data_IF_078734008391
#
_entry.id   IF_078734008391
#
_cell.length_a   1.000
_cell.length_b   1.000
_cell.length_c   1.000
_cell.angle_alpha   90.00
_cell.angle_beta   90.00
_cell.angle_gamma   90.00
#
_symmetry.space_group_name_H-M   'P 1'
#
loop_
_entity.id
_entity.type
_entity.pdbx_description
1 polymer ?
#
# COMPACT_ATOMS: atom_id res chain seq x y z
N UNK A 1 -2.98 -54.01 -13.71
CA UNK A 1 -3.52 -53.23 -13.25
C UNK A 1 -3.08 -52.13 -12.37
N UNK A 2 -3.02 -50.74 -13.13
CA UNK A 2 -2.85 -49.45 -12.55
C UNK A 2 -2.67 -49.32 -11.31
N UNK A 3 -1.59 -48.19 -10.56
CA UNK A 3 -1.46 -46.77 -10.42
C UNK A 3 -1.11 -45.85 -10.69
N UNK A 4 -0.45 -45.33 -11.85
CA UNK A 4 0.13 -44.36 -12.16
C UNK A 4 0.19 -42.83 -10.91
N UNK A 5 1.32 -43.35 -10.32
CA UNK A 5 1.57 -42.00 -9.23
C UNK A 5 1.48 -40.39 -10.51
N UNK A 6 0.48 -40.20 -9.77
CA UNK A 6 0.15 -38.62 -9.89
C UNK A 6 1.04 -37.83 -9.34
N UNK A 7 1.92 -37.23 -10.30
CA UNK A 7 3.05 -36.61 -9.63
C UNK A 7 2.34 -34.72 -9.34
N UNK A 8 2.35 -34.46 -7.57
CA UNK A 8 2.09 -33.01 -7.39
C UNK A 8 3.81 -32.45 -7.74
N UNK A 9 2.92 -31.12 -8.42
CA UNK A 9 3.82 -30.12 -8.90
C UNK A 9 4.10 -29.45 -7.80
N UNK A 10 5.17 -29.20 -7.61
CA UNK A 10 5.83 -28.02 -5.82
C UNK A 10 4.97 -26.78 -6.96
N UNK A 11 4.31 -25.93 -6.14
CA UNK A 11 4.06 -24.37 -6.18
C UNK A 11 4.64 -23.95 -5.29
N UNK A 12 5.84 -23.08 -5.95
CA UNK A 12 6.90 -22.65 -5.17
C UNK A 12 6.18 -21.11 -5.03
N UNK A 13 6.01 -21.09 -3.15
CA UNK A 13 5.71 -19.64 -3.14
C UNK A 13 7.04 -19.42 -2.59
N UNK A 14 8.11 -18.31 -3.01
CA UNK A 14 8.70 -17.19 -3.07
C UNK A 14 8.25 -16.27 -1.69
N UNK A 15 8.53 -16.60 -0.82
CA UNK A 15 8.65 -15.47 0.17
C UNK A 15 9.41 -14.12 0.14
N UNK A 16 8.36 -13.30 -0.91
CA UNK A 16 8.88 -11.68 -1.61
C UNK A 16 7.77 -10.71 -0.74
N UNK A 17 8.39 -10.40 0.35
CA UNK A 17 7.21 -9.60 0.97
C UNK A 17 7.48 -8.15 0.94
N UNK A 18 8.93 -7.61 0.33
CA UNK A 18 9.56 -6.58 -0.34
C UNK A 18 9.21 -6.42 -1.82
N UNK A 19 8.52 -7.45 -2.51
CA UNK A 19 8.35 -7.55 -3.74
C UNK A 19 6.93 -6.83 -3.68
N UNK A 20 5.76 -7.32 -3.02
CA UNK A 20 4.21 -7.27 -3.16
C UNK A 20 4.47 -6.04 -3.09
N UNK A 21 5.08 -4.79 -1.94
CA UNK A 21 4.70 -3.39 -2.22
C UNK A 21 5.75 -2.89 -3.33
N UNK A 22 6.60 -3.33 -4.71
CA UNK A 22 6.99 -3.17 -5.87
C UNK A 22 6.47 -3.32 -6.74
N UNK A 23 5.49 -4.83 -7.20
CA UNK A 23 4.97 -4.81 -8.22
C UNK A 23 3.33 -4.00 -8.51
N UNK A 24 3.12 -3.06 -7.74
CA UNK A 24 2.27 -2.15 -8.04
C UNK A 24 2.86 -1.46 -9.49
N UNK A 25 3.69 -0.92 -9.41
CA UNK A 25 4.41 -0.09 -9.97
C UNK A 25 4.25 -0.15 -11.20
N UNK A 26 4.32 -1.50 -12.06
CA UNK A 26 4.76 -2.16 -13.27
C UNK A 26 3.64 -1.96 -14.39
N UNK A 27 1.97 -1.92 -14.28
CA UNK A 27 1.48 -1.99 -15.25
C UNK A 27 0.13 -0.47 -15.13
N UNK A 28 0.98 0.24 -15.24
CA UNK A 28 0.14 1.54 -15.68
C UNK A 28 1.08 2.39 -16.67
N UNK A 29 1.43 2.17 -18.00
CA UNK A 29 2.05 2.65 -18.85
C UNK A 29 0.95 3.30 -19.68
N UNK A 30 1.30 4.59 -19.57
CA UNK A 30 0.17 5.00 -20.20
C UNK A 30 -0.36 5.02 -21.97
N UNK A 31 -2.13 5.17 -22.13
CA UNK A 31 -2.39 5.32 -23.95
C UNK A 31 -1.72 6.93 -23.75
N UNK A 32 -1.26 6.69 -24.80
CA UNK A 32 -1.05 8.42 -25.49
C UNK A 32 -2.50 9.10 -26.28
N UNK A 33 -2.94 9.90 -26.07
CA UNK A 33 -3.75 10.81 -26.61
C UNK A 33 -3.07 12.02 -27.88
N UNK A 34 -3.09 11.96 -29.29
CA UNK A 34 -2.52 12.65 -29.38
C UNK A 34 -3.21 14.10 -29.97
N UNK A 35 -2.33 14.74 -30.24
CA UNK A 35 -2.53 16.68 -30.48
C UNK A 35 -3.42 17.60 -29.96
N UNK A 36 -2.60 18.40 -29.61
CA UNK A 36 -2.97 19.96 -29.93
C UNK A 36 -1.67 20.71 -29.90
N UNK A 37 -1.78 22.19 -30.78
CA UNK A 37 -0.82 23.04 -30.97
C UNK A 37 0.20 23.78 -29.94
N UNK A 38 1.47 24.04 -31.07
CA UNK A 38 2.22 25.27 -30.44
C UNK A 38 2.75 25.62 -28.95
N UNK A 39 3.51 25.40 -28.38
CA UNK A 39 4.64 26.98 -28.62
C UNK A 39 5.83 26.09 -27.40
N UNK A 40 6.90 26.24 -28.13
CA UNK A 40 8.26 26.05 -28.28
C UNK A 40 8.63 27.27 -26.71
N UNK A 41 8.52 26.19 -25.31
CA UNK A 41 9.12 27.22 -24.27
C UNK A 41 9.79 26.43 -23.32
N UNK A 42 11.19 26.32 -22.99
CA UNK A 42 12.10 25.84 -22.54
C UNK A 42 11.68 25.17 -21.20
N UNK A 43 12.04 23.87 -21.14
CA UNK A 43 12.27 22.83 -20.20
C UNK A 43 13.37 22.95 -18.91
N UNK A 44 12.94 24.03 -18.35
CA UNK A 44 13.49 24.55 -17.28
C UNK A 44 13.17 23.04 -16.25
N UNK A 45 13.51 22.00 -16.00
CA UNK A 45 13.48 20.99 -14.76
C UNK A 45 13.55 21.72 -13.78
N UNK A 46 12.03 22.05 -13.25
CA UNK A 46 11.82 22.76 -12.14
C UNK A 46 11.88 21.45 -11.10
N UNK A 47 12.80 21.81 -10.03
CA UNK A 47 12.95 20.51 -8.95
C UNK A 47 11.43 20.41 -8.66
N UNK A 48 10.59 19.56 -8.95
CA UNK A 48 9.59 19.92 -7.98
C UNK A 48 9.60 19.73 -6.75
N UNK A 49 9.30 20.59 -6.35
CA UNK A 49 8.96 20.89 -4.63
C UNK A 49 8.10 20.26 -4.24
N UNK A 50 8.40 19.13 -3.13
CA UNK A 50 7.88 17.97 -2.96
C UNK A 50 7.29 18.89 -1.58
N UNK A 51 5.61 18.47 -1.70
CA UNK A 51 4.68 19.39 -0.53
C UNK A 51 4.57 18.61 0.32
N UNK A 52 5.07 19.19 1.90
CA UNK A 52 5.00 18.76 3.19
C UNK A 52 3.40 18.30 3.80
N UNK A 53 3.39 17.25 4.28
CA UNK A 53 2.25 16.72 5.17
C UNK A 53 1.59 17.67 6.47
N UNK A 54 0.54 18.13 6.18
CA UNK A 54 -0.13 18.96 6.77
C UNK A 54 -1.11 18.28 7.82
N UNK A 55 -1.05 18.47 8.94
CA UNK A 55 -1.90 17.97 10.19
C UNK A 55 -3.49 18.06 9.60
N UNK A 56 -3.49 19.56 9.39
CA UNK A 56 -4.87 19.98 8.94
C UNK A 56 -5.75 19.10 7.89
N UNK A 57 -5.19 18.08 6.92
CA UNK A 57 -5.42 16.99 6.07
C UNK A 57 -5.87 15.90 6.48
N UNK A 58 -5.64 15.45 7.91
CA UNK A 58 -6.99 14.95 8.62
C UNK A 58 -8.56 15.32 8.05
N UNK A 59 -8.92 16.50 8.33
CA UNK A 59 -10.28 16.62 7.89
C UNK A 59 -10.38 16.67 6.59
N UNK A 60 -9.89 16.11 5.80
CA UNK A 60 -9.91 15.72 4.50
C UNK A 60 -9.82 13.97 4.40
N UNK A 61 -9.71 13.36 5.20
CA UNK A 61 -9.30 11.82 5.91
C UNK A 61 -8.22 11.05 5.17
N UNK A 62 -6.66 12.02 5.33
CA UNK A 62 -5.66 11.75 5.18
C UNK A 62 -4.64 11.19 6.30
N UNK A 63 -4.12 10.94 6.20
CA UNK A 63 -2.57 10.17 7.06
C UNK A 63 -1.28 10.53 6.34
N UNK A 64 -0.13 11.17 7.16
CA UNK A 64 1.19 10.61 6.73
C UNK A 64 1.17 9.22 6.56
N UNK A 65 2.17 8.68 5.68
CA UNK A 65 3.07 7.17 5.36
C UNK A 65 3.77 7.31 4.75
N UNK A 66 5.08 7.80 4.82
CA UNK A 66 6.63 7.57 4.92
C UNK A 66 6.57 8.31 3.17
N UNK A 67 6.40 9.59 3.25
CA UNK A 67 6.46 10.13 1.85
C UNK A 67 5.30 10.51 0.81
N UNK A 68 3.94 9.14 1.45
CA UNK A 68 2.82 9.09 0.52
C UNK A 68 1.70 9.27 1.69
N UNK A 69 0.38 10.12 1.35
CA UNK A 69 -0.66 9.69 1.67
C UNK A 69 -1.03 8.69 1.77
N UNK A 70 -1.90 8.35 3.10
CA UNK A 70 -3.16 7.16 2.86
C UNK A 70 -4.09 7.97 3.66
N UNK A 71 -5.51 7.47 2.43
CA UNK A 71 -6.63 7.34 2.46
C UNK A 71 -7.26 6.57 4.01
N UNK A 72 -7.43 6.99 4.78
CA UNK A 72 -8.39 6.31 6.23
C UNK A 72 -9.60 5.57 5.82
N UNK A 73 -10.51 6.32 4.84
CA UNK A 73 -11.64 5.23 4.37
C UNK A 73 -11.51 4.25 3.37
N UNK A 74 -10.05 4.24 2.58
CA UNK A 74 -10.29 3.18 1.59
C UNK A 74 -8.91 2.62 1.81
N UNK A 75 -8.25 2.75 2.53
CA UNK A 75 -6.72 2.30 2.94
C UNK A 75 -5.56 2.39 1.78
N UNK A 76 -6.38 3.11 0.97
CA UNK A 76 -5.13 3.52 -0.46
C UNK A 76 -4.26 4.50 -0.34
N UNK A 77 -2.75 4.32 -1.18
CA UNK A 77 -1.56 4.96 -0.73
C UNK A 77 -1.78 5.84 -2.20
N UNK A 78 -1.86 6.93 -1.70
CA UNK A 78 -1.67 8.24 -3.02
C UNK A 78 -0.57 9.54 -3.08
N UNK A 79 0.31 9.28 -4.50
CA UNK A 79 1.14 9.98 -4.52
C UNK A 79 1.74 11.10 -4.21
N UNK A 80 2.63 11.47 -3.79
CA UNK A 80 3.16 13.14 -3.49
C UNK A 80 1.92 14.30 -4.19
N UNK A 81 2.09 14.18 -5.09
CA UNK A 81 1.39 15.15 -6.28
C UNK A 81 -0.13 15.42 -6.34
N UNK A 82 -0.48 14.49 -5.50
CA UNK A 82 -1.70 14.48 -4.60
C UNK A 82 -2.22 15.12 -3.70
N UNK A 83 -1.20 15.72 -2.76
CA UNK A 83 -1.03 16.72 -1.39
C UNK A 83 -1.61 17.93 -1.60
N UNK A 84 -2.02 18.20 -2.31
CA UNK A 84 -3.03 19.49 -2.86
C UNK A 84 -4.13 19.63 -2.14
N UNK A 85 -4.66 20.30 -1.70
CA UNK A 85 -6.01 20.13 -0.48
C UNK A 85 -7.26 20.04 -1.51
N UNK A 86 -7.31 20.94 -2.63
CA UNK A 86 -7.70 20.79 -3.96
C UNK A 86 -8.07 19.37 -4.41
N UNK A 87 -7.01 18.48 -4.82
CA UNK A 87 -7.35 17.07 -4.84
C UNK A 87 -7.68 16.73 -3.70
N UNK A 88 -7.23 16.24 -2.39
CA UNK A 88 -7.70 15.98 -1.51
C UNK A 88 -9.44 16.04 -1.24
N UNK A 89 -9.70 17.16 -1.36
CA UNK A 89 -10.98 17.11 -1.40
C UNK A 89 -11.99 16.50 -2.58
N UNK A 90 -11.67 17.07 -3.96
CA UNK A 90 -11.85 16.07 -4.73
C UNK A 90 -12.24 14.55 -4.64
N UNK A 91 -11.13 14.07 -4.20
CA UNK A 91 -10.80 12.52 -3.63
C UNK A 91 -11.97 11.93 -2.74
N UNK A 92 -11.59 12.87 -1.77
CA UNK A 92 -13.39 12.42 -0.95
C UNK A 92 -14.92 12.80 -1.13
N UNK A 93 -15.06 13.95 -1.73
CA UNK A 93 -16.26 14.21 -2.21
C UNK A 93 -16.41 13.20 -3.40
N UNK A 94 -15.74 12.41 -4.34
CA UNK A 94 -16.04 11.54 -5.28
C UNK A 94 -15.67 9.94 -5.12
N UNK A 95 -14.61 9.73 -4.22
CA UNK A 95 -14.27 8.44 -3.72
C UNK A 95 -15.27 7.95 -2.53
N UNK A 96 -15.63 9.08 -1.75
CA UNK A 96 -16.39 8.73 0.01
C UNK A 96 -17.41 9.57 0.12
N UNK A 97 -18.63 9.85 -1.17
CA UNK A 97 -19.65 10.74 -1.25
C UNK A 97 -20.03 11.38 0.61
N UNK A 98 -20.24 9.51 0.85
CA UNK A 98 -20.78 9.23 2.24
C UNK A 98 -19.98 10.25 3.17
N UNK A 99 -18.80 10.78 3.47
CA UNK A 99 -18.20 11.21 4.24
C UNK A 99 -17.48 12.48 3.89
N UNK A 100 -18.31 12.95 2.79
CA UNK A 100 -17.82 14.33 2.44
C UNK A 100 -18.02 15.55 3.22
N UNK A 101 -19.41 15.42 4.00
CA UNK A 101 -19.82 16.24 5.28
C UNK A 101 -19.62 15.97 6.78
N UNK A 102 -18.75 14.75 6.51
CA UNK A 102 -18.02 14.75 8.52
C UNK A 102 -17.18 15.50 8.99
N UNK A 103 -17.20 15.47 10.13
CA UNK A 103 -16.49 16.94 10.67
C UNK A 103 -15.33 16.25 10.83
N UNK A 104 -14.24 16.58 11.80
CA UNK A 104 -12.56 16.10 12.01
C UNK A 104 -13.03 14.97 13.12
N UNK A 105 -13.55 14.96 13.91
CA UNK A 105 -13.91 14.34 15.16
C UNK A 105 -14.52 12.91 14.47
N UNK A 106 -15.19 12.79 13.30
CA UNK A 106 -15.02 11.74 12.24
C UNK A 106 -13.92 10.76 11.97
N UNK A 107 -13.12 12.14 11.27
CA UNK A 107 -11.50 11.03 10.78
C UNK A 107 -10.61 10.91 11.85
N UNK A 108 -10.68 11.32 12.85
CA UNK A 108 -9.73 11.62 14.20
C UNK A 108 -10.14 10.22 14.89
N UNK A 109 -11.25 9.97 14.98
CA UNK A 109 -12.11 8.36 15.31
C UNK A 109 -11.69 6.96 14.07
N UNK A 110 -11.49 7.66 12.90
CA UNK A 110 -11.21 6.76 11.60
C UNK A 110 -9.74 6.36 11.89
N UNK A 111 -8.79 7.13 12.03
CA UNK A 111 -7.62 7.31 12.38
C UNK A 111 -6.93 6.31 13.40
N UNK A 112 -7.95 6.90 14.20
CA UNK A 112 -7.41 5.38 15.76
C UNK A 112 -7.89 4.28 15.19
N UNK A 113 -9.08 4.09 14.89
CA UNK A 113 -9.20 2.31 13.98
C UNK A 113 -8.36 2.70 13.23
N UNK A 114 -8.50 2.79 12.69
CA UNK A 114 -7.06 2.70 11.47
C UNK A 114 -5.31 2.12 12.11
N UNK A 115 -4.94 2.78 13.12
CA UNK A 115 -3.91 2.47 13.57
C UNK A 115 -3.81 1.68 14.72
N UNK A 116 -5.07 1.17 15.46
CA UNK A 116 -5.17 0.25 15.97
C UNK A 116 -5.22 -1.48 15.52
N UNK A 117 -5.67 -0.93 14.14
CA UNK A 117 -5.93 -2.28 13.37
C UNK A 117 -4.86 -3.00 12.56
N UNK A 118 -4.13 -1.62 12.05
CA UNK A 118 -2.20 -1.84 11.57
C UNK A 118 -1.70 -2.68 13.00
N UNK A 119 -1.66 -2.23 14.24
CA UNK A 119 -0.81 -3.31 15.25
C UNK A 119 -1.95 -4.00 14.99
N UNK A 120 -2.77 -4.47 15.48
CA UNK A 120 -3.71 -5.79 15.44
C UNK A 120 -2.48 -6.98 14.43
N UNK A 121 -2.60 -6.48 13.29
CA UNK A 121 -1.90 -7.13 12.29
C UNK A 121 -0.84 -7.45 12.41
N UNK A 122 0.08 -6.30 12.81
CA UNK A 122 1.49 -6.23 13.46
C UNK A 122 1.85 -7.90 14.07
N UNK A 123 0.99 -7.83 15.30
CA UNK A 123 0.88 -9.21 16.30
C UNK A 123 0.72 -10.00 15.81
N UNK A 124 -0.51 -10.36 15.17
CA UNK A 124 -0.82 -11.50 14.57
C UNK A 124 0.15 -12.01 13.53
N UNK A 125 0.83 -11.27 12.66
CA UNK A 125 1.80 -11.67 11.51
C UNK A 125 3.25 -12.26 12.63
N UNK A 126 3.65 -11.62 13.39
CA UNK A 126 4.78 -11.50 14.58
C UNK A 126 4.63 -13.22 14.81
N UNK A 127 3.34 -13.13 15.63
CA UNK A 127 3.03 -14.36 16.13
C UNK A 127 2.98 -15.44 15.55
N UNK A 128 2.20 -15.45 14.08
CA UNK A 128 2.53 -16.49 12.92
C UNK A 128 3.93 -16.29 12.61
N UNK A 129 5.05 -15.70 12.53
CA UNK A 129 6.09 -16.08 11.93
C UNK A 129 6.95 -16.23 12.78
N UNK A 130 6.80 -16.29 14.29
CA UNK A 130 7.78 -16.72 15.75
C UNK A 130 7.39 -18.45 15.67
N UNK A 131 6.40 -18.92 15.24
CA UNK A 131 5.84 -20.09 15.42
C UNK A 131 6.20 -20.67 13.78
N UNK A 132 6.08 -20.38 12.56
CA UNK A 132 6.58 -20.68 11.30
C UNK A 132 8.16 -20.94 11.45
N UNK A 133 8.72 -20.11 11.98
CA UNK A 133 10.66 -19.65 12.66
C UNK A 133 11.16 -20.89 13.25
N UNK A 134 9.89 -21.39 14.51
CA UNK A 134 10.00 -22.38 15.47
C UNK A 134 10.09 -24.03 14.88
N UNK A 135 9.30 -23.73 13.81
CA UNK A 135 9.10 -25.30 13.26
C UNK A 135 9.99 -25.42 12.07
N UNK A 136 10.44 -24.23 11.48
CA UNK A 136 11.16 -24.58 10.55
C UNK A 136 12.70 -24.56 11.06
N UNK A 137 13.43 -24.71 12.11
CA UNK A 137 13.99 -24.23 13.00
C UNK A 137 13.93 -26.18 13.38
N UNK A 138 13.09 -26.57 14.05
CA UNK A 138 12.78 -27.87 14.12
C UNK A 138 13.20 -28.81 13.70
N UNK A 139 12.35 -29.03 11.96
CA UNK A 139 12.81 -29.16 10.76
C UNK A 139 13.83 -29.43 10.26
N UNK A 140 14.76 -28.76 10.20
CA UNK A 140 15.96 -28.52 9.87
C UNK A 140 17.31 -29.00 11.05
N UNK A 141 16.91 -28.83 12.18
CA UNK A 141 17.62 -29.57 13.07
C UNK A 141 17.03 -31.01 12.87
N UNK A 142 16.45 -31.35 12.87
CA UNK A 142 15.68 -33.57 12.43
C UNK A 142 16.77 -33.67 11.08
N UNK A 143 16.89 -33.14 9.85
CA UNK A 143 17.12 -33.29 8.48
C UNK A 143 18.93 -33.16 9.12
N UNK A 144 19.49 -32.61 9.60
CA UNK A 144 20.92 -32.57 10.23
C UNK A 144 21.59 -33.56 10.88
N UNK A 145 20.40 -34.18 12.17
CA UNK A 145 20.65 -35.20 12.92
C UNK A 145 20.51 -36.54 11.92
N UNK A 146 19.54 -36.38 10.77
CA UNK A 146 19.65 -37.34 10.04
C UNK A 146 20.88 -37.90 9.07
N UNK A 147 21.48 -37.05 8.74
CA UNK A 147 22.96 -36.91 7.88
C UNK A 147 23.99 -37.24 9.09
#
# INVERSE_FOLDING_TARGET
>A
MERRRKGVKRVATSSNDAEYLKAVRAENTAIPDPDDDATTSSSTVSKTKKRKYDESYISFGFVDSNSSLLCMLYSKLLPNSSMAPTKLRRHLETVHPESKYKNKDFFDREKEQLLESQKNMMQVTQTINEKATKVSYLVSYRIAQAD
#
